data_IF_895227064516
#
_entry.id   IF_895227064516
#
_cell.length_a   1.000
_cell.length_b   1.000
_cell.length_c   1.000
_cell.angle_alpha   90.00
_cell.angle_beta   90.00
_cell.angle_gamma   90.00
#
_symmetry.space_group_name_H-M   'P 1'
#
loop_
_entity.id
_entity.type
_entity.pdbx_description
1 polymer ?
#
# COMPACT_ATOMS: atom_id res chain seq x y z
N UNK A 1 43.22 -29.65 14.34
CA UNK A 1 42.20 -30.06 13.70
C UNK A 1 40.84 -29.51 13.69
N UNK A 2 40.30 -29.34 15.12
CA UNK A 2 39.03 -29.02 15.91
C UNK A 2 39.01 -27.34 15.91
N UNK A 3 40.11 -26.60 15.97
CA UNK A 3 39.50 -25.46 15.56
C UNK A 3 39.42 -24.60 14.54
N UNK A 4 39.81 -25.27 13.52
CA UNK A 4 39.36 -24.68 12.07
C UNK A 4 37.95 -25.03 11.60
N UNK A 5 37.72 -26.07 12.16
CA UNK A 5 36.20 -26.10 12.02
C UNK A 5 34.87 -25.04 12.61
N UNK A 6 35.60 -25.07 13.75
CA UNK A 6 35.22 -24.15 14.63
C UNK A 6 34.83 -22.37 14.27
N UNK A 7 36.33 -21.89 13.47
CA UNK A 7 36.46 -20.94 13.05
C UNK A 7 35.80 -20.63 11.50
N UNK A 8 35.25 -21.56 11.10
CA UNK A 8 34.33 -22.05 9.88
C UNK A 8 33.09 -21.63 10.00
N UNK A 9 32.46 -22.56 10.59
CA UNK A 9 31.10 -22.18 11.53
C UNK A 9 30.88 -20.97 12.19
N UNK A 10 31.98 -20.32 12.80
CA UNK A 10 31.89 -19.01 13.26
C UNK A 10 31.96 -17.92 11.88
N UNK A 11 32.47 -18.01 11.00
CA UNK A 11 32.22 -17.19 10.00
C UNK A 11 30.93 -17.50 9.32
N UNK A 12 30.64 -18.28 9.20
CA UNK A 12 29.52 -18.47 8.71
C UNK A 12 27.94 -17.45 9.15
N UNK A 13 27.96 -18.30 10.39
CA UNK A 13 26.83 -17.74 11.05
C UNK A 13 27.14 -16.05 11.18
N UNK A 14 28.24 -15.85 11.68
CA UNK A 14 28.44 -13.89 11.42
C UNK A 14 27.61 -13.66 10.09
N UNK A 15 28.30 -14.25 9.07
CA UNK A 15 27.50 -14.16 7.35
C UNK A 15 26.34 -13.90 7.40
N UNK A 16 25.65 -15.14 7.32
CA UNK A 16 24.20 -15.10 7.53
C UNK A 16 23.41 -14.40 8.34
N UNK A 17 23.88 -13.45 9.74
CA UNK A 17 23.41 -12.99 10.43
C UNK A 17 23.96 -11.44 9.61
N UNK A 18 25.03 -11.20 9.35
CA UNK A 18 24.94 -9.95 8.61
C UNK A 18 23.86 -9.52 7.16
N UNK A 19 24.02 -10.82 6.22
CA UNK A 19 22.99 -10.60 5.22
C UNK A 19 21.42 -10.13 5.90
N UNK A 20 21.10 -11.25 6.78
CA UNK A 20 19.32 -11.07 7.77
C UNK A 20 19.62 -9.98 8.20
N UNK A 21 20.26 -9.03 8.77
CA UNK A 21 20.05 -7.60 8.88
C UNK A 21 19.92 -6.71 7.77
N UNK A 22 21.10 -6.77 6.74
CA UNK A 22 20.98 -6.19 5.69
C UNK A 22 19.50 -5.91 4.94
N UNK A 23 19.06 -7.74 4.67
CA UNK A 23 17.42 -7.83 4.36
C UNK A 23 16.59 -6.91 5.34
N UNK A 24 16.54 -7.23 6.39
CA UNK A 24 15.66 -6.92 7.35
C UNK A 24 15.59 -4.95 6.65
N UNK A 25 17.47 -4.47 7.32
CA UNK A 25 16.75 -2.96 6.96
C UNK A 25 16.29 -2.43 5.34
N UNK A 26 16.99 -3.11 4.28
CA UNK A 26 15.95 -2.80 2.81
C UNK A 26 14.58 -2.84 3.37
N UNK A 27 14.16 -4.60 3.69
CA UNK A 27 12.73 -4.45 3.79
C UNK A 27 11.82 -3.49 4.29
N UNK A 28 12.31 -2.60 5.58
CA UNK A 28 11.93 -1.78 6.00
C UNK A 28 11.73 -0.24 5.12
N UNK A 29 13.30 -0.12 4.19
CA UNK A 29 13.35 1.04 4.05
C UNK A 29 12.56 1.30 2.64
N UNK A 30 12.17 0.08 1.60
CA UNK A 30 11.33 0.01 0.95
C UNK A 30 10.09 0.03 0.84
N UNK A 31 9.58 -0.44 1.84
CA UNK A 31 8.53 -0.56 2.63
C UNK A 31 7.71 1.07 3.02
N UNK A 32 8.87 1.82 3.44
CA UNK A 32 8.59 3.16 3.69
C UNK A 32 8.42 4.19 2.58
N UNK A 33 9.36 3.79 1.84
CA UNK A 33 9.05 3.96 0.23
C UNK A 33 7.86 4.36 -0.68
N UNK A 34 7.35 2.98 -0.08
CA UNK A 34 6.22 2.23 -1.40
C UNK A 34 5.48 3.35 -0.54
N UNK A 35 5.08 3.02 1.06
CA UNK A 35 4.17 4.29 1.36
C UNK A 35 4.01 5.41 1.37
N UNK A 36 5.04 5.97 1.06
CA UNK A 36 5.01 7.68 1.11
C UNK A 36 4.97 7.48 -0.34
N UNK A 37 4.85 6.92 -1.61
CA UNK A 37 4.80 7.13 -2.84
C UNK A 37 3.18 6.80 -3.06
N UNK A 38 2.95 5.85 -2.25
CA UNK A 38 1.22 5.74 -2.60
C UNK A 38 0.60 7.35 -1.33
N UNK A 39 1.18 7.48 -0.48
CA UNK A 39 0.50 8.60 0.06
C UNK A 39 0.39 9.83 -0.73
N UNK A 40 1.72 10.19 -1.84
CA UNK A 40 1.59 11.28 -2.42
C UNK A 40 0.50 11.10 -3.08
N UNK A 41 0.35 10.13 -4.14
CA UNK A 41 -0.51 9.67 -5.20
C UNK A 41 -1.98 9.94 -5.23
N UNK A 42 -2.27 8.89 -3.56
CA UNK A 42 -3.50 9.10 -3.45
C UNK A 42 -3.58 10.84 -2.80
N UNK A 43 -2.83 11.44 -2.68
CA UNK A 43 -3.39 12.82 -2.17
C UNK A 43 -3.45 13.45 -3.34
N UNK A 44 -2.69 13.63 -4.44
CA UNK A 44 -2.90 14.39 -5.37
C UNK A 44 -4.38 13.93 -6.55
N UNK A 45 -4.49 12.65 -6.41
CA UNK A 45 -5.60 12.40 -7.11
C UNK A 45 -7.02 13.03 -6.27
N UNK A 46 -7.05 12.69 -5.23
CA UNK A 46 -7.93 13.52 -4.07
C UNK A 46 -8.37 14.77 -4.51
N UNK A 47 -7.20 15.97 -4.88
CA UNK A 47 -7.19 17.00 -5.29
C UNK A 47 -7.99 16.91 -6.89
N UNK A 48 -7.41 16.35 -7.51
CA UNK A 48 -7.75 15.74 -8.52
C UNK A 48 -9.56 15.48 -8.93
N UNK A 49 -9.96 15.02 -8.27
CA UNK A 49 -11.21 14.10 -7.25
C UNK A 49 -12.20 15.59 -7.27
N UNK A 50 -11.41 16.42 -5.89
CA UNK A 50 -12.52 17.49 -5.80
C UNK A 50 -12.43 18.87 -6.53
N UNK A 51 -11.80 18.72 -7.71
CA UNK A 51 -11.95 19.72 -8.59
C UNK A 51 -12.80 19.34 -10.04
N UNK A 52 -12.57 17.99 -10.54
CA UNK A 52 -13.17 17.17 -11.73
C UNK A 52 -14.80 16.09 -11.54
N UNK A 53 -14.23 15.68 -10.44
CA UNK A 53 -15.31 14.78 -10.18
C UNK A 53 -14.17 13.35 -10.32
N UNK A 54 -15.51 12.07 -10.94
CA UNK A 54 -14.74 11.03 -11.00
C UNK A 54 -14.13 11.32 -12.73
N UNK A 55 -14.29 11.81 -13.83
CA UNK A 55 -14.16 12.09 -14.88
C UNK A 55 -12.50 12.42 -14.74
N UNK A 56 -11.62 12.94 -13.73
CA UNK A 56 -10.49 12.98 -13.21
C UNK A 56 -9.52 11.97 -13.55
N UNK A 57 -10.34 10.87 -12.69
CA UNK A 57 -10.16 9.24 -12.72
C UNK A 57 -9.91 8.60 -13.66
N UNK A 58 -10.78 9.18 -14.72
CA UNK A 58 -11.02 8.30 -15.90
C UNK A 58 -9.87 8.87 -17.11
N UNK A 59 -9.42 9.74 -17.20
CA UNK A 59 -8.12 10.33 -17.38
C UNK A 59 -6.47 10.07 -17.14
N UNK A 60 -6.38 8.88 -16.24
CA UNK A 60 -5.29 8.50 -15.85
C UNK A 60 -5.21 6.98 -16.04
N UNK A 61 -4.10 7.18 -17.24
CA UNK A 61 -3.81 5.33 -17.78
C UNK A 61 -2.43 5.37 -17.32
N UNK A 62 -1.34 5.77 -16.70
CA UNK A 62 -0.01 5.57 -16.33
C UNK A 62 -0.18 5.48 -14.80
N UNK A 63 -0.59 5.05 -14.45
CA UNK A 63 -0.67 4.44 -12.75
C UNK A 63 -0.51 2.97 -12.54
N UNK A 64 0.71 2.67 -11.54
CA UNK A 64 0.88 1.31 -11.74
C UNK A 64 -0.06 0.93 -10.50
N UNK A 65 -0.67 1.83 -9.62
CA UNK A 65 -1.46 1.47 -8.70
C UNK A 65 -2.80 0.92 -8.86
N UNK A 66 -3.82 0.39 -8.04
CA UNK A 66 -5.18 0.44 -8.51
C UNK A 66 -6.13 1.61 -7.66
N UNK A 67 -6.56 2.08 -8.53
CA UNK A 67 -7.01 3.48 -7.81
C UNK A 67 -8.52 2.84 -7.83
N UNK A 68 -9.34 3.20 -6.53
CA UNK A 68 -10.88 3.13 -6.05
C UNK A 68 -10.83 4.11 -5.62
N UNK A 69 -12.43 4.82 -5.90
CA UNK A 69 -12.70 6.22 -5.84
C UNK A 69 -13.95 5.34 -4.77
N UNK A 70 -14.40 5.62 -3.71
CA UNK A 70 -15.32 5.29 -2.66
C UNK A 70 -16.01 6.68 -2.25
N UNK A 71 -17.64 6.46 -2.00
CA UNK A 71 -18.62 7.51 -1.38
C UNK A 71 -18.00 7.09 -0.18
N UNK A 72 -18.68 8.05 0.70
CA UNK A 72 -18.84 8.27 2.56
C UNK A 72 -19.42 7.20 3.10
N UNK A 73 -20.43 5.98 2.45
CA UNK A 73 -21.03 4.98 2.82
C UNK A 73 -20.38 3.82 2.44
N UNK A 74 -19.81 4.28 2.05
CA UNK A 74 -18.91 2.61 1.04
C UNK A 74 -18.84 2.14 0.36
N UNK A 75 -20.05 3.31 -0.53
CA UNK A 75 -20.36 2.53 -2.18
C UNK A 75 -18.98 2.79 -3.06
N UNK A 76 -18.79 2.20 -3.95
CA UNK A 76 -17.27 2.33 -5.01
C UNK A 76 -18.25 2.86 -6.09
N UNK A 77 -17.49 3.83 -6.51
CA UNK A 77 -18.41 5.20 -7.23
C UNK A 77 -17.24 4.72 -8.74
N UNK A 78 -15.65 4.23 -8.55
CA UNK A 78 -14.95 4.07 -9.73
C UNK A 78 -13.92 3.17 -9.37
N UNK A 79 -13.31 2.46 -10.16
CA UNK A 79 -12.13 1.58 -9.69
C UNK A 79 -11.53 1.64 -11.19
N UNK A 80 -10.25 1.20 -11.43
CA UNK A 80 -9.42 1.52 -12.24
C UNK A 80 -9.47 0.26 -13.11
N UNK A 81 -9.52 -1.06 -12.30
CA UNK A 81 -9.05 -2.42 -12.90
C UNK A 81 -10.62 -3.41 -12.90
N UNK A 82 -11.82 -2.65 -12.16
CA UNK A 82 -13.32 -3.72 -12.06
C UNK A 82 -14.07 -2.37 -12.72
N UNK A 83 -15.29 -3.27 -12.54
CA UNK A 83 -16.73 -2.41 -13.11
C UNK A 83 -17.20 -1.74 -11.50
N UNK A 84 -17.23 -0.34 -11.16
CA UNK A 84 -17.37 -0.12 -9.59
C UNK A 84 -18.91 -0.42 -9.35
N UNK A 85 -19.88 -0.71 -10.23
CA UNK A 85 -21.34 -1.38 -10.49
C UNK A 85 -20.87 -3.04 -9.81
N UNK A 86 -20.55 -3.63 -10.03
CA UNK A 86 -20.31 -5.23 -9.67
C UNK A 86 -19.25 -5.71 -8.13
N UNK A 87 -18.69 -3.98 -7.58
CA UNK A 87 -17.77 -4.43 -6.38
C UNK A 87 -19.00 -4.64 -5.36
N UNK A 88 -18.64 -5.17 -4.24
CA UNK A 88 -19.34 -5.32 -2.75
C UNK A 88 -18.89 -3.34 -2.01
N UNK A 89 -19.56 -2.97 -1.18
CA UNK A 89 -19.23 -2.32 -0.19
C UNK A 89 -18.22 -2.29 0.61
N UNK A 90 -17.36 -1.26 0.70
CA UNK A 90 -16.25 -0.70 0.88
C UNK A 90 -15.95 -0.46 2.71
N UNK A 91 -16.88 -0.41 2.75
CA UNK A 91 -17.52 0.20 4.44
C UNK A 91 -16.48 -0.59 5.69
N UNK A 92 -16.33 -1.45 5.30
CA UNK A 92 -16.01 -2.67 6.32
C UNK A 92 -14.11 -2.61 6.34
N UNK A 93 -13.54 -2.07 4.92
CA UNK A 93 -12.11 -1.87 4.80
C UNK A 93 -11.67 -1.09 5.91
N UNK A 94 -10.60 -1.50 6.45
CA UNK A 94 -9.63 -0.97 7.41
C UNK A 94 -9.29 0.33 7.24
N UNK A 95 -8.78 0.44 6.00
CA UNK A 95 -7.99 2.11 5.41
C UNK A 95 -8.96 2.92 5.07
N UNK A 96 -10.27 2.53 4.51
CA UNK A 96 -11.26 3.18 4.76
C UNK A 96 -11.84 4.19 6.03
N UNK A 97 -12.05 2.93 6.97
CA UNK A 97 -12.52 3.41 8.17
C UNK A 97 -11.76 4.13 8.70
N UNK A 98 -10.10 4.39 8.90
CA UNK A 98 -9.11 4.97 9.23
C UNK A 98 -9.14 6.54 8.52
N UNK A 99 -9.15 6.04 7.00
CA UNK A 99 -9.52 7.37 6.31
C UNK A 99 -10.30 8.56 7.02
N UNK A 100 -11.86 7.99 6.93
CA UNK A 100 -13.14 8.58 7.44
C UNK A 100 -12.53 9.31 9.08
N UNK A 101 -12.16 8.92 9.66
CA UNK A 101 -11.69 8.98 11.08
C UNK A 101 -10.57 10.20 11.06
N UNK A 102 -9.70 9.88 10.69
CA UNK A 102 -8.24 10.71 10.54
C UNK A 102 -7.82 11.18 9.55
N UNK A 103 -7.95 11.28 8.50
CA UNK A 103 -7.79 11.44 7.11
C UNK A 103 -7.42 10.51 6.10
N UNK A 104 -6.68 10.05 6.61
CA UNK A 104 -5.60 9.03 5.61
C UNK A 104 -6.12 7.04 6.55
N UNK A 105 -5.49 6.37 5.82
CA UNK A 105 -6.00 5.30 6.34
C UNK A 105 -5.06 4.26 5.27
N UNK A 106 -4.39 2.85 6.42
CA UNK A 106 -3.37 1.98 5.68
C UNK A 106 -3.87 0.81 6.26
N UNK A 107 -3.47 -0.12 5.23
CA UNK A 107 -3.78 -1.75 5.08
C UNK A 107 -2.82 -2.43 4.43
N UNK A 108 -2.70 -3.39 4.80
CA UNK A 108 -1.77 -4.55 4.31
C UNK A 108 -2.68 -5.86 4.10
N UNK A 109 -2.47 -6.46 2.80
CA UNK A 109 -3.03 -7.86 3.29
C UNK A 109 -2.58 -8.54 2.32
N UNK A 110 -2.38 -10.08 2.95
CA UNK A 110 -2.08 -11.10 1.80
C UNK A 110 -3.15 -12.25 1.14
N UNK A 111 -3.04 -12.25 -0.03
CA UNK A 111 -3.91 -12.80 -0.68
C UNK A 111 -3.27 -13.96 -0.78
N UNK A 112 -4.91 -14.82 -0.46
CA UNK A 112 -4.71 -16.26 -0.15
C UNK A 112 -4.12 -17.15 -0.79
N UNK A 113 -4.78 -16.64 -2.17
CA UNK A 113 -4.43 -17.39 -3.55
C UNK A 113 -3.00 -16.91 -4.55
N UNK A 114 -2.44 -15.75 -4.26
CA UNK A 114 -0.92 -15.24 -4.81
C UNK A 114 -0.02 -15.30 -3.90
N UNK A 115 -0.37 -15.40 -2.65
CA UNK A 115 0.65 -15.10 -1.56
C UNK A 115 1.61 -14.07 -1.49
N UNK A 116 1.02 -12.84 -2.23
CA UNK A 116 1.36 -11.91 -2.66
C UNK A 116 0.84 -10.45 -1.72
N UNK A 117 1.43 -9.67 -0.95
CA UNK A 117 1.11 -9.13 -0.08
C UNK A 117 1.13 -7.73 -1.11
N UNK A 118 -0.57 -7.21 -0.49
CA UNK A 118 -0.93 -5.97 -0.83
C UNK A 118 -1.33 -5.13 0.05
N UNK A 119 0.06 -3.71 -0.35
CA UNK A 119 -0.28 -2.84 0.77
C UNK A 119 -1.38 -1.50 -0.09
N UNK A 120 -2.42 -1.08 0.87
CA UNK A 120 -3.60 -0.13 0.63
C UNK A 120 -3.47 0.84 1.14
N UNK A 121 -3.32 2.74 0.49
CA UNK A 121 -3.51 3.37 1.27
C UNK A 121 -5.15 4.55 0.62
N UNK A 122 -5.61 4.57 1.73
CA UNK A 122 -6.53 5.84 2.06
C UNK A 122 -6.31 7.68 2.05
N UNK A 123 -7.11 7.88 1.42
CA UNK A 123 -6.68 9.39 1.48
C UNK A 123 -8.23 9.90 1.39
N UNK A 124 -9.07 10.71 3.07
CA UNK A 124 -10.30 11.05 2.75
C UNK A 124 -10.20 12.39 1.91
N UNK A 125 -10.75 13.16 0.84
CA UNK A 125 -11.04 14.10 0.13
C UNK A 125 -11.20 15.02 0.90
N UNK A 126 -11.93 15.45 1.92
CA UNK A 126 -12.31 16.48 2.77
C UNK A 126 -10.77 17.14 3.92
N UNK A 127 -9.26 15.52 3.48
CA UNK A 127 -8.72 16.22 4.76
C UNK A 127 -7.18 16.41 3.48
N UNK A 128 -7.49 16.50 2.26
CA UNK A 128 -6.28 17.29 1.15
C UNK A 128 -6.44 19.02 1.66
N UNK A 129 -6.06 19.42 2.22
CA UNK A 129 -5.74 20.95 2.55
C UNK A 129 -4.65 21.47 1.61
#
# INVERSE_FOLDING_TARGET
>A
MCSSSSTVTAAAIILVCGIALVMAALYQYFGKEINGELKKEASYLAYGVEAEGTEYLKQIHDSDARITYIAQDGTVLYDSQAKASEMENHSDRKEFQEAQKDGSGYADRISDTLSQKTVYYAVDRKSVV
#
